data_IF_170940563722
#
_entry.id   IF_170940563722
#
_cell.length_a   1.000
_cell.length_b   1.000
_cell.length_c   1.000
_cell.angle_alpha   90.00
_cell.angle_beta   90.00
_cell.angle_gamma   90.00
#
_symmetry.space_group_name_H-M   'P 1'
#
loop_
_entity.id
_entity.type
_entity.pdbx_description
1 polymer ?
#
# COMPACT_ATOMS: atom_id res chain seq x y z
N UNK A 1 -36.06 12.23 9.95
CA UNK A 1 -35.42 10.50 10.10
C UNK A 1 -34.54 10.73 8.54
N UNK A 2 -32.86 10.42 8.78
CA UNK A 2 -32.39 10.95 7.76
C UNK A 2 -32.05 9.36 7.39
N UNK A 3 -31.60 9.29 5.51
CA UNK A 3 -32.10 8.11 4.93
C UNK A 3 -30.50 7.57 4.67
N UNK A 4 -30.18 6.49 4.23
CA UNK A 4 -28.83 5.94 3.48
C UNK A 4 -28.58 6.68 1.93
N UNK A 5 -29.62 6.87 1.61
CA UNK A 5 -29.45 8.20 0.07
C UNK A 5 -28.76 9.60 0.56
N UNK A 6 -29.66 10.17 1.93
CA UNK A 6 -29.08 11.33 2.23
C UNK A 6 -27.77 11.34 2.61
N UNK A 7 -27.66 10.67 3.78
CA UNK A 7 -25.99 10.47 4.15
C UNK A 7 -24.87 10.35 2.29
N UNK A 8 -25.25 9.61 1.47
CA UNK A 8 -24.78 9.10 0.56
C UNK A 8 -24.61 10.48 -0.48
N UNK A 9 -25.81 11.50 -0.38
CA UNK A 9 -25.84 12.95 -1.22
C UNK A 9 -25.05 14.01 0.08
N UNK A 10 -24.80 13.77 0.99
CA UNK A 10 -23.69 14.43 1.72
C UNK A 10 -22.59 14.10 1.84
N UNK A 11 -22.04 12.70 1.45
CA UNK A 11 -21.40 12.62 1.29
C UNK A 11 -20.67 12.46 -0.43
N UNK A 12 -21.03 12.62 -1.55
CA UNK A 12 -20.64 13.53 -2.51
C UNK A 12 -20.67 14.62 -2.51
N UNK A 13 -21.18 15.84 -1.96
CA UNK A 13 -21.17 16.75 -1.81
C UNK A 13 -19.97 17.37 -0.83
N UNK A 14 -18.95 16.50 0.32
CA UNK A 14 -17.89 16.70 0.83
C UNK A 14 -17.11 16.14 -0.37
N UNK A 15 -17.54 15.30 -1.30
CA UNK A 15 -16.32 14.58 -2.15
C UNK A 15 -16.03 15.83 -3.30
N UNK A 16 -17.02 16.59 -3.10
CA UNK A 16 -17.14 17.62 -4.00
C UNK A 16 -16.38 18.63 -3.48
N UNK A 17 -16.04 19.18 -2.71
CA UNK A 17 -15.57 19.94 -1.80
C UNK A 17 -14.44 19.88 -1.59
N UNK A 18 -13.80 18.56 -1.28
CA UNK A 18 -12.57 17.94 -1.41
C UNK A 18 -11.57 18.06 -2.49
N UNK A 19 -12.74 17.92 -4.04
CA UNK A 19 -11.88 18.19 -5.22
C UNK A 19 -11.61 19.59 -5.17
N UNK A 20 -12.24 20.45 -4.98
CA UNK A 20 -12.21 21.86 -4.80
C UNK A 20 -10.95 22.14 -4.10
N UNK A 21 -11.04 21.92 -2.64
CA UNK A 21 -10.05 21.87 -1.90
C UNK A 21 -8.86 22.00 -2.78
N UNK A 22 -8.32 20.37 -3.08
CA UNK A 22 -7.45 19.99 -4.47
C UNK A 22 -7.04 20.86 -5.35
N UNK A 23 -8.01 21.66 -6.21
CA UNK A 23 -7.76 22.31 -7.30
C UNK A 23 -6.76 23.47 -6.74
N UNK A 24 -7.80 24.22 -5.21
CA UNK A 24 -6.87 25.57 -4.52
C UNK A 24 -5.18 24.71 -4.21
N UNK A 25 -5.21 23.67 -3.73
CA UNK A 25 -4.04 23.43 -2.89
C UNK A 25 -3.02 23.04 -4.09
N UNK A 26 -3.27 22.84 -5.49
CA UNK A 26 -2.37 22.71 -6.85
C UNK A 26 -1.96 24.19 -7.52
N UNK A 27 -3.36 25.11 -7.21
CA UNK A 27 -2.90 26.50 -7.43
C UNK A 27 -1.69 27.05 -6.90
N UNK A 28 -2.09 26.51 -5.30
CA UNK A 28 -0.81 27.92 -4.49
C UNK A 28 0.89 26.34 -4.79
N UNK A 29 0.88 25.35 -5.38
CA UNK A 29 1.79 24.66 -5.67
C UNK A 29 2.82 25.36 -6.90
N UNK A 30 1.33 25.73 -7.85
CA UNK A 30 2.35 26.16 -8.78
C UNK A 30 3.01 27.96 -8.33
N UNK A 31 2.10 28.30 -7.87
CA UNK A 31 2.85 30.09 -7.02
C UNK A 31 4.25 29.76 -6.42
N UNK A 32 4.28 28.26 -5.28
CA UNK A 32 5.53 27.88 -4.77
C UNK A 32 6.24 27.79 -5.81
N UNK A 33 6.14 26.73 -6.74
CA UNK A 33 6.69 26.11 -8.01
C UNK A 33 7.79 27.79 -8.61
N UNK A 34 6.94 28.48 -8.95
CA UNK A 34 7.23 29.75 -9.51
C UNK A 34 8.66 30.24 -8.97
N UNK A 35 8.00 30.52 -7.33
CA UNK A 35 9.32 31.56 -6.42
C UNK A 35 10.14 30.42 -6.69
N UNK A 36 9.90 29.10 -6.30
CA UNK A 36 11.30 27.82 -6.13
C UNK A 36 12.34 28.14 -7.35
N UNK A 37 11.84 28.61 -8.51
CA UNK A 37 12.51 28.73 -9.47
C UNK A 37 13.23 29.92 -9.49
N UNK A 38 13.04 30.81 -9.12
CA UNK A 38 13.56 32.23 -9.30
C UNK A 38 14.71 32.19 -7.89
N UNK A 39 14.36 31.59 -6.62
CA UNK A 39 15.48 31.52 -6.07
C UNK A 39 16.33 30.62 -5.96
N UNK A 40 16.42 29.93 -6.98
CA UNK A 40 17.30 28.54 -7.07
C UNK A 40 17.07 27.20 -5.40
N UNK A 41 15.68 27.49 -5.33
CA UNK A 41 15.40 26.14 -4.39
C UNK A 41 15.39 25.51 -4.66
N UNK A 42 15.83 24.27 -3.69
CA UNK A 42 16.15 23.21 -4.19
C UNK A 42 14.06 22.02 -4.18
N UNK A 43 13.67 21.67 -5.28
CA UNK A 43 12.72 20.77 -5.26
C UNK A 43 12.36 19.84 -4.18
N UNK A 44 13.73 19.19 -3.65
CA UNK A 44 12.68 18.32 -2.79
C UNK A 44 13.69 18.85 -1.32
N UNK A 45 13.02 19.04 -0.16
CA UNK A 45 13.42 19.55 0.97
C UNK A 45 13.29 18.81 2.21
N UNK A 46 13.99 17.63 2.38
CA UNK A 46 13.85 16.43 3.33
C UNK A 46 12.91 16.96 4.79
N UNK A 47 13.42 18.03 5.65
CA UNK A 47 13.30 18.47 6.96
C UNK A 47 11.81 19.07 6.50
N UNK A 48 11.24 20.12 5.19
CA UNK A 48 9.90 20.19 5.06
C UNK A 48 9.31 19.38 5.25
N UNK A 49 9.27 17.89 4.14
CA UNK A 49 8.72 16.94 4.22
C UNK A 49 8.72 16.34 5.36
N UNK A 50 9.30 16.16 6.35
CA UNK A 50 9.03 15.46 7.69
C UNK A 50 8.13 16.76 8.05
N UNK A 51 8.39 17.79 8.69
CA UNK A 51 7.66 18.81 8.96
C UNK A 51 5.76 18.56 8.84
N UNK A 52 5.74 18.68 7.66
CA UNK A 52 4.65 18.66 6.94
C UNK A 52 3.52 17.19 7.39
N UNK A 53 4.39 15.96 7.55
CA UNK A 53 4.09 14.56 7.54
C UNK A 53 3.64 14.68 9.27
N UNK A 54 4.81 14.99 10.40
CA UNK A 54 4.62 15.39 11.04
C UNK A 54 3.33 16.12 11.90
N UNK A 55 3.35 17.29 11.75
CA UNK A 55 2.19 18.12 11.68
C UNK A 55 0.62 17.38 11.16
N UNK A 56 1.02 16.86 9.99
CA UNK A 56 -0.66 16.26 9.56
C UNK A 56 -1.26 15.29 10.29
N UNK A 57 0.20 14.28 11.10
CA UNK A 57 -0.29 13.28 11.65
C UNK A 57 -1.20 13.87 12.86
N UNK A 58 -0.33 14.66 13.14
CA UNK A 58 -0.88 15.50 14.85
C UNK A 58 -2.59 16.45 14.43
N UNK A 59 -2.62 16.81 13.47
CA UNK A 59 -3.78 17.32 12.91
C UNK A 59 -5.06 16.34 12.81
N UNK A 60 -4.77 15.43 12.59
CA UNK A 60 -5.23 14.04 12.22
C UNK A 60 -5.87 13.84 13.66
N UNK A 61 -4.79 13.23 14.80
CA UNK A 61 -5.08 12.81 16.03
C UNK A 61 -5.84 13.91 16.62
N UNK A 62 -5.83 15.24 16.31
CA UNK A 62 -6.60 16.45 16.81
C UNK A 62 -7.91 16.12 16.60
N UNK A 63 -8.31 16.00 15.00
CA UNK A 63 -9.42 15.61 14.49
C UNK A 63 -10.25 14.38 14.63
N UNK A 64 -9.85 13.24 14.82
CA UNK A 64 -10.02 12.20 15.50
C UNK A 64 -10.26 11.20 14.51
N UNK A 65 -9.26 11.52 12.70
CA UNK A 65 -8.87 10.75 11.59
C UNK A 65 -7.22 10.27 12.41
N UNK A 66 -7.77 8.80 11.71
CA UNK A 66 -6.84 8.01 11.57
C UNK A 66 -5.49 8.61 11.07
N UNK A 67 -4.18 8.81 12.08
CA UNK A 67 -3.20 9.29 11.88
C UNK A 67 -2.62 8.69 10.39
N UNK A 68 -2.46 7.12 9.85
CA UNK A 68 -1.69 6.43 9.06
C UNK A 68 -2.43 6.97 8.06
N UNK A 69 -3.83 6.71 8.01
CA UNK A 69 -4.89 7.66 6.76
C UNK A 69 -4.48 8.82 6.31
N UNK A 70 -4.41 9.45 6.98
CA UNK A 70 -4.20 10.86 6.91
C UNK A 70 -2.63 11.52 5.97
N UNK A 71 -1.60 10.57 6.83
CA UNK A 71 -0.46 10.27 6.07
C UNK A 71 -0.17 9.75 4.87
N UNK A 72 -0.88 8.75 4.36
CA UNK A 72 -0.74 8.13 2.90
C UNK A 72 -1.72 9.47 2.03
N UNK A 73 -2.59 10.09 2.34
CA UNK A 73 -3.23 11.01 1.76
C UNK A 73 -2.14 11.74 1.66
N UNK A 74 -1.67 12.60 2.64
CA UNK A 74 -0.58 13.55 2.58
C UNK A 74 0.77 13.27 1.36
N UNK A 75 1.11 12.00 1.70
CA UNK A 75 2.35 11.21 0.93
C UNK A 75 1.55 11.50 -0.75
N UNK A 76 0.47 10.99 -1.11
CA UNK A 76 -0.39 11.25 -2.61
C UNK A 76 0.19 12.70 -2.72
N UNK A 77 -0.34 13.45 -2.13
CA UNK A 77 -0.35 15.08 -2.40
C UNK A 77 1.00 15.77 -2.01
N UNK A 78 1.60 14.98 -1.61
CA UNK A 78 3.38 15.74 -1.50
C UNK A 78 3.78 15.24 -2.66
N UNK A 79 3.86 13.75 -3.38
CA UNK A 79 4.22 12.97 -4.71
C UNK A 79 3.82 14.27 -6.05
N UNK A 80 2.16 14.60 -5.69
CA UNK A 80 1.97 15.40 -6.67
C UNK A 80 2.64 16.36 -7.05
N UNK A 81 2.96 17.44 -5.56
CA UNK A 81 3.16 18.47 -5.81
C UNK A 81 4.68 18.39 -6.66
N UNK A 82 5.92 17.39 -6.34
CA UNK A 82 6.77 17.29 -6.81
C UNK A 82 6.98 17.38 -7.82
N UNK A 83 5.56 16.40 -8.54
CA UNK A 83 5.36 16.22 -9.95
C UNK A 83 5.24 17.37 -10.72
N UNK A 84 4.06 18.94 -9.73
CA UNK A 84 3.95 19.66 -10.66
C UNK A 84 5.44 20.04 -10.58
N UNK A 85 6.20 20.72 -10.01
CA UNK A 85 7.48 21.15 -10.15
C UNK A 85 8.47 20.97 -10.86
N UNK A 86 8.33 19.76 -10.83
CA UNK A 86 9.47 18.92 -12.13
C UNK A 86 8.75 19.29 -13.32
N UNK A 87 7.37 19.17 -13.84
CA UNK A 87 6.88 19.28 -15.06
C UNK A 87 7.06 20.53 -15.86
N UNK A 88 7.29 21.63 -14.69
CA UNK A 88 7.30 22.71 -15.55
C UNK A 88 8.48 23.09 -16.29
N UNK A 89 9.67 22.27 -15.93
CA UNK A 89 10.81 22.37 -16.61
C UNK A 89 10.54 21.55 -18.01
N UNK A 90 9.47 20.87 -18.06
CA UNK A 90 9.37 19.79 -19.76
C UNK A 90 8.93 20.40 -20.60
N UNK A 91 9.20 19.96 -21.35
CA UNK A 91 8.70 21.09 -22.82
C UNK A 91 7.46 20.48 -23.54
N UNK A 92 7.07 19.01 -22.81
CA UNK A 92 6.16 18.22 -23.69
C UNK A 92 4.59 18.74 -22.85
N UNK A 93 3.62 18.76 -23.71
CA UNK A 93 2.53 19.34 -23.52
C UNK A 93 1.56 18.41 -22.84
N UNK A 94 1.19 18.26 -21.71
CA UNK A 94 0.27 17.37 -20.56
C UNK A 94 -1.13 16.85 -21.47
N UNK A 95 -0.67 15.77 -21.54
CA UNK A 95 -1.99 14.56 -22.69
C UNK A 95 -3.50 14.90 -21.42
N UNK A 96 -4.47 15.20 -22.96
CA UNK A 96 -5.68 15.28 -22.32
C UNK A 96 -6.15 13.99 -21.89
N UNK A 97 -6.91 14.32 -20.65
CA UNK A 97 -7.30 12.99 -19.96
C UNK A 97 -8.79 13.35 -20.26
N UNK A 98 -9.44 12.00 -20.57
CA UNK A 98 -11.46 12.11 -20.28
C UNK A 98 -11.69 10.93 -19.04
N UNK A 99 -12.79 10.98 -18.38
CA UNK A 99 -13.14 10.12 -17.75
C UNK A 99 -13.66 9.12 -18.69
N UNK A 100 -12.99 8.00 -17.95
CA UNK A 100 -13.48 6.74 -18.79
C UNK A 100 -14.51 6.05 -18.30
N UNK A 101 -15.27 6.17 -19.22
CA UNK A 101 -16.99 5.30 -19.36
C UNK A 101 -16.61 4.26 -20.17
N UNK A 102 -15.88 3.54 -19.42
CA UNK A 102 -16.41 1.88 -19.95
C UNK A 102 -16.57 0.86 -18.22
N UNK A 103 -16.54 -0.44 -18.95
CA UNK A 103 -16.93 -1.66 -18.14
C UNK A 103 -15.40 -2.10 -17.43
N UNK A 104 -15.19 -1.64 -15.71
CA UNK A 104 -14.45 -2.07 -15.39
C UNK A 104 -14.11 -3.58 -14.78
N UNK A 105 -12.99 -4.03 -14.42
CA UNK A 105 -13.11 -4.94 -14.13
C UNK A 105 -13.40 -5.65 -12.82
N UNK A 106 -14.26 -6.30 -12.40
CA UNK A 106 -14.66 -6.68 -10.99
C UNK A 106 -13.17 -6.40 -9.94
N UNK A 107 -11.81 -6.39 -10.31
CA UNK A 107 -10.93 -6.47 -9.00
C UNK A 107 -10.25 -4.59 -9.59
N UNK A 108 -10.67 -4.35 -10.93
CA UNK A 108 -10.10 -2.55 -10.94
C UNK A 108 -11.35 -1.64 -10.33
N UNK A 109 -12.60 -2.01 -10.33
CA UNK A 109 -13.18 -1.59 -8.86
C UNK A 109 -12.89 -1.42 -7.31
N UNK A 110 -12.34 -2.47 -7.02
CA UNK A 110 -11.64 -2.77 -5.41
C UNK A 110 -10.61 -2.58 -4.94
N UNK A 111 -9.45 -2.78 -6.07
CA UNK A 111 -8.27 -2.63 -5.67
C UNK A 111 -7.79 -1.25 -5.29
N UNK A 112 -6.48 -1.01 -4.46
CA UNK A 112 -6.39 0.43 -3.66
C UNK A 112 -5.05 0.47 -3.76
N UNK A 113 -4.19 -0.20 -3.65
CA UNK A 113 -2.44 -0.22 -3.55
C UNK A 113 -1.85 -1.67 -3.47
N UNK A 114 -0.69 -1.77 -3.81
CA UNK A 114 -0.07 -2.54 -3.18
C UNK A 114 0.25 -2.54 -1.74
N UNK A 115 -0.48 -3.07 -0.91
CA UNK A 115 0.09 -3.48 0.71
C UNK A 115 1.00 -3.44 1.35
N UNK A 116 2.02 -4.29 0.95
CA UNK A 116 2.93 -5.03 1.17
C UNK A 116 3.64 -6.21 0.34
N UNK A 117 5.08 -6.30 0.23
CA UNK A 117 5.74 -7.41 -0.23
C UNK A 117 6.19 -8.43 0.80
N UNK A 118 6.19 -9.84 0.82
CA UNK A 118 6.79 -10.48 1.48
C UNK A 118 8.25 -11.27 0.26
N UNK A 119 9.51 -10.96 1.61
CA UNK A 119 10.55 -11.73 0.50
C UNK A 119 11.03 -12.80 1.60
N UNK A 120 11.31 -13.89 0.62
CA UNK A 120 11.89 -15.49 1.81
C UNK A 120 13.40 -15.01 1.31
N UNK A 121 13.91 -14.94 2.64
CA UNK A 121 15.26 -15.14 2.58
C UNK A 121 15.94 -16.05 3.47
N UNK A 122 17.40 -16.46 2.85
CA UNK A 122 18.13 -17.26 3.63
C UNK A 122 19.19 -16.65 4.89
N UNK A 123 19.25 -15.48 4.86
CA UNK A 123 19.78 -15.47 5.96
C UNK A 123 18.67 -13.58 6.52
N UNK A 124 18.45 -13.74 7.71
CA UNK A 124 17.64 -12.58 8.27
C UNK A 124 18.26 -11.47 8.43
N UNK A 125 18.98 -11.77 9.23
CA UNK A 125 19.69 -10.97 9.58
C UNK A 125 20.31 -9.70 8.46
N UNK A 126 21.04 -10.69 7.49
CA UNK A 126 21.75 -9.74 6.33
C UNK A 126 21.03 -9.04 5.52
N UNK A 127 19.85 -9.87 5.58
CA UNK A 127 18.63 -8.87 4.47
C UNK A 127 18.36 -8.30 4.86
N UNK A 128 17.80 -7.88 6.38
CA UNK A 128 17.34 -6.79 7.00
C UNK A 128 18.45 -5.83 7.24
N UNK A 129 19.79 -5.87 7.37
CA UNK A 129 20.39 -4.87 7.53
C UNK A 129 20.76 -4.19 5.86
N UNK A 130 20.93 -5.35 5.24
CA UNK A 130 20.85 -4.90 3.97
C UNK A 130 19.61 -3.26 3.47
N UNK A 131 18.93 -3.86 3.76
CA UNK A 131 17.34 -2.88 3.62
C UNK A 131 17.90 -1.50 4.57
N UNK A 132 17.51 -1.92 5.83
CA UNK A 132 18.05 -0.75 7.16
C UNK A 132 19.04 -0.24 6.36
N UNK A 133 20.73 -0.39 6.44
CA UNK A 133 21.52 0.27 6.74
C UNK A 133 22.33 0.78 5.13
N UNK A 134 21.39 -0.09 3.60
CA UNK A 134 21.63 0.37 2.42
C UNK A 134 20.95 1.48 1.99
N UNK A 135 19.56 0.44 2.53
CA UNK A 135 18.23 1.67 2.01
C UNK A 135 17.68 2.12 2.08
N UNK A 136 17.97 2.48 3.73
CA UNK A 136 17.50 3.35 4.91
C UNK A 136 15.81 3.20 4.94
N UNK A 137 15.70 1.89 4.87
CA UNK A 137 14.50 1.26 5.72
C UNK A 137 14.45 1.28 6.85
N UNK A 138 13.43 1.50 8.05
CA UNK A 138 13.30 1.08 9.14
C UNK A 138 12.95 0.32 9.61
N UNK A 139 13.14 -0.80 10.66
CA UNK A 139 11.78 -1.73 11.67
C UNK A 139 10.81 -0.99 11.53
N UNK A 140 9.67 -1.77 11.38
CA UNK A 140 8.43 -1.69 11.82
C UNK A 140 7.71 -3.51 12.64
N UNK A 141 7.17 -2.30 13.50
CA UNK A 141 6.63 -3.49 14.54
C UNK A 141 5.23 -4.46 13.66
N UNK A 142 5.47 -5.35 14.01
CA UNK A 142 4.78 -6.24 13.21
C UNK A 142 3.14 -6.55 15.00
N UNK A 143 2.14 -6.86 14.29
CA UNK A 143 1.11 -7.21 14.95
C UNK A 143 1.14 -8.62 16.32
N UNK A 144 1.46 -9.29 15.30
CA UNK A 144 2.01 -10.60 15.61
C UNK A 144 3.24 -10.87 15.28
N UNK A 145 4.40 -10.89 16.45
CA UNK A 145 5.84 -11.57 16.56
C UNK A 145 5.72 -13.11 15.93
N UNK A 146 6.52 -13.46 14.71
CA UNK A 146 7.24 -14.30 14.57
C UNK A 146 8.42 -14.90 14.41
N UNK A 147 9.06 -16.22 15.42
CA UNK A 147 10.47 -16.61 15.03
C UNK A 147 10.77 -16.33 13.57
N UNK A 148 12.31 -15.99 12.90
CA UNK A 148 12.79 -16.15 11.54
C UNK A 148 11.93 -14.90 11.10
N UNK A 149 11.40 -13.98 11.25
CA UNK A 149 10.69 -13.25 10.52
C UNK A 149 11.03 -10.81 10.96
N UNK A 150 10.69 -10.80 9.74
CA UNK A 150 11.21 -9.12 10.28
C UNK A 150 10.53 -8.41 9.20
N UNK A 151 9.62 -7.16 9.88
CA UNK A 151 8.94 -6.26 8.97
C UNK A 151 9.92 -4.73 8.97
N UNK A 152 9.81 -3.99 7.61
CA UNK A 152 11.16 -3.14 7.76
C UNK A 152 9.99 -2.18 6.30
N UNK A 153 9.85 -0.77 7.30
CA UNK A 153 9.07 -0.06 6.22
C UNK A 153 9.59 1.45 5.52
N UNK A 154 9.30 2.10 4.96
CA UNK A 154 9.95 3.26 4.42
C UNK A 154 8.88 4.12 3.63
N UNK A 155 8.42 5.00 3.92
CA UNK A 155 7.40 5.84 3.74
C UNK A 155 6.09 5.65 2.84
N UNK A 156 5.96 4.32 3.72
CA UNK A 156 4.97 3.91 3.46
C UNK A 156 4.86 2.92 2.39
N UNK A 157 6.38 2.41 2.03
CA UNK A 157 6.39 0.81 1.32
C UNK A 157 6.67 -0.06 2.00
N UNK A 158 6.46 -1.33 2.72
CA UNK A 158 6.34 -2.27 3.49
C UNK A 158 6.62 -3.63 2.83
N UNK A 159 8.11 -3.86 3.40
CA UNK A 159 8.40 -5.45 3.29
C UNK A 159 8.26 -6.39 4.67
N UNK A 160 8.30 -7.22 4.31
CA UNK A 160 8.19 -8.18 5.23
C UNK A 160 9.23 -9.26 4.99
N UNK A 161 9.97 -9.49 6.04
CA UNK A 161 11.16 -11.08 5.49
C UNK A 161 11.04 -12.01 6.33
N UNK A 162 11.00 -13.20 5.94
CA UNK A 162 10.70 -14.55 6.21
C UNK A 162 12.11 -15.64 6.00
N UNK A 163 12.05 -15.96 7.13
CA UNK A 163 13.26 -17.08 6.91
C UNK A 163 12.53 -18.70 7.70
N UNK A 164 13.89 -19.10 6.77
CA UNK A 164 13.67 -20.88 7.32
C UNK A 164 13.22 -20.76 8.88
N UNK A 165 13.64 -19.97 9.44
CA UNK A 165 13.51 -20.21 10.91
C UNK A 165 12.09 -19.69 11.46
N UNK A 166 11.47 -19.40 10.42
CA UNK A 166 9.95 -19.01 10.34
C UNK A 166 9.10 -20.46 10.53
N UNK A 167 9.82 -21.30 9.77
CA UNK A 167 9.19 -22.77 9.57
C UNK A 167 9.48 -23.61 8.96
N UNK A 168 8.58 -24.96 8.63
CA UNK A 168 9.13 -25.91 8.18
C UNK A 168 8.98 -25.91 6.41
N UNK A 169 7.86 -25.19 6.86
CA UNK A 169 7.14 -24.42 5.19
C UNK A 169 7.75 -23.45 4.63
N UNK A 170 8.09 -22.39 5.18
CA UNK A 170 9.33 -21.57 4.39
C UNK A 170 10.99 -22.04 4.17
N UNK A 171 11.21 -23.54 4.64
CA UNK A 171 12.77 -23.94 4.41
C UNK A 171 11.92 -25.04 3.26
N UNK A 172 10.87 -25.33 3.01
CA UNK A 172 10.62 -26.01 1.81
C UNK A 172 10.27 -25.39 1.13
N UNK A 173 10.40 -23.87 0.81
CA UNK A 173 9.67 -23.18 -0.23
C UNK A 173 10.99 -22.69 -0.47
N UNK A 174 12.05 -22.41 0.20
CA UNK A 174 13.12 -21.57 0.19
C UNK A 174 14.15 -23.03 -0.64
N UNK A 175 14.13 -24.08 -0.32
CA UNK A 175 14.78 -25.22 -1.09
C UNK A 175 13.88 -25.75 -2.59
N UNK A 176 12.94 -25.18 -3.14
CA UNK A 176 12.41 -25.43 -4.03
C UNK A 176 12.20 -23.90 -5.25
N UNK A 177 12.11 -22.99 -4.42
CA UNK A 177 11.92 -21.87 -5.21
C UNK A 177 13.36 -20.59 -4.85
N UNK A 178 14.17 -20.92 -3.80
CA UNK A 178 15.15 -20.05 -3.66
C UNK A 178 14.43 -18.59 -3.00
N UNK A 179 15.81 -17.39 -2.19
CA UNK A 179 15.22 -16.58 -1.75
C UNK A 179 15.03 -15.68 -2.98
N UNK A 180 13.97 -14.87 -2.81
CA UNK A 180 13.49 -13.91 -3.52
C UNK A 180 11.89 -13.48 -2.75
N UNK A 181 10.94 -12.17 -3.83
CA UNK A 181 9.65 -11.93 -3.45
C UNK A 181 8.98 -13.27 -3.58
N UNK A 182 8.41 -13.82 -2.07
CA UNK A 182 7.35 -14.79 -2.08
C UNK A 182 6.15 -14.66 -2.62
N UNK A 183 5.18 -13.37 -2.23
CA UNK A 183 4.50 -12.27 -3.03
C UNK A 183 4.34 -11.51 -2.87
N UNK A 184 3.66 -10.27 -3.74
CA UNK A 184 3.14 -9.43 -3.50
C UNK A 184 1.62 -9.24 -3.34
N UNK A 185 1.11 -8.06 -2.29
CA UNK A 185 0.00 -7.90 -1.37
C UNK A 185 -0.72 -6.93 -2.31
N UNK A 186 -1.91 -7.05 -2.26
CA UNK A 186 -2.83 -6.25 -2.99
C UNK A 186 -3.97 -5.58 -1.90
N UNK A 187 -4.55 -4.62 -1.30
CA UNK A 187 -5.29 -3.42 -1.06
C UNK A 187 -6.67 -4.02 -1.59
N UNK A 188 -7.59 -4.65 -1.26
CA UNK A 188 -8.88 -4.35 -1.90
C UNK A 188 -10.03 -3.91 -0.63
N UNK A 189 -10.55 -3.40 -1.36
CA UNK A 189 -12.16 -3.15 -0.25
C UNK A 189 -12.68 -4.15 0.29
N UNK A 190 -12.75 -4.80 -0.35
CA UNK A 190 -13.78 -6.21 -0.02
C UNK A 190 -13.08 -7.33 -0.33
N UNK A 191 -12.59 -8.75 0.34
CA UNK A 191 -11.72 -9.79 -0.17
C UNK A 191 -12.98 -10.35 -0.07
N UNK A 192 -14.05 -10.91 -0.18
CA UNK A 192 -15.17 -11.63 -0.63
C UNK A 192 -15.47 -11.60 -2.08
N UNK A 193 -15.60 -9.91 -2.26
CA UNK A 193 -15.79 -9.58 -3.66
C UNK A 193 -14.83 -9.86 -4.68
N UNK A 194 -13.51 -9.23 -3.93
CA UNK A 194 -12.43 -9.08 -5.07
C UNK A 194 -12.08 -10.83 -5.61
N UNK A 195 -12.18 -12.11 -4.47
CA UNK A 195 -11.97 -13.20 -4.62
C UNK A 195 -13.10 -13.95 -5.47
N UNK A 196 -14.28 -13.30 -5.39
CA UNK A 196 -15.58 -13.37 -6.57
C UNK A 196 -15.20 -13.09 -7.82
N UNK A 197 -15.24 -12.01 -7.98
CA UNK A 197 -14.55 -11.18 -9.20
C UNK A 197 -13.35 -12.11 -10.10
N UNK A 198 -12.14 -12.37 -9.14
CA UNK A 198 -11.30 -13.30 -9.75
C UNK A 198 -11.48 -14.68 -9.98
N UNK A 199 -12.51 -15.01 -9.47
CA UNK A 199 -12.93 -16.68 -10.19
C UNK A 199 -14.06 -17.20 -11.11
N UNK A 200 -14.26 -15.65 -11.41
CA UNK A 200 -15.49 -15.28 -12.35
C UNK A 200 -14.96 -15.65 -13.85
N UNK A 201 -13.20 -15.12 -13.84
CA UNK A 201 -12.03 -14.94 -14.67
C UNK A 201 -11.26 -16.22 -14.97
N UNK A 202 -11.84 -17.06 -14.18
CA UNK A 202 -11.29 -18.50 -13.87
C UNK A 202 -9.68 -18.53 -13.38
N UNK A 203 -9.30 -17.39 -12.59
CA UNK A 203 -7.95 -17.21 -12.54
C UNK A 203 -7.90 -17.90 -11.21
N UNK A 204 -6.32 -18.35 -11.43
CA UNK A 204 -5.58 -19.34 -10.60
C UNK A 204 -5.82 -19.26 -9.02
N UNK A 205 -7.33 -19.59 -7.96
CA UNK A 205 -7.11 -19.24 -7.02
C UNK A 205 -6.46 -20.38 -6.21
N UNK A 206 -5.57 -19.99 -4.82
CA UNK A 206 -5.17 -21.36 -3.93
C UNK A 206 -6.28 -21.31 -2.65
N UNK A 207 -6.36 -19.80 -2.34
CA UNK A 207 -6.86 -20.34 -0.32
C UNK A 207 -7.98 -19.38 -0.53
N UNK A 208 -9.22 -20.54 0.26
CA UNK A 208 -10.72 -19.48 0.52
C UNK A 208 -9.87 -17.78 1.06
N UNK A 209 -10.67 -17.21 1.56
CA UNK A 209 -10.78 -15.63 2.07
C UNK A 209 -10.75 -16.45 4.27
N UNK A 210 -9.45 -15.78 4.43
CA UNK A 210 -9.33 -16.49 6.06
C UNK A 210 -8.97 -14.96 6.97
N UNK A 211 -9.89 -15.01 7.92
CA UNK A 211 -10.06 -13.91 8.79
C UNK A 211 -9.66 -14.16 9.80
N UNK A 212 -8.26 -13.19 10.20
CA UNK A 212 -7.33 -13.55 11.23
C UNK A 212 -8.28 -12.31 12.45
N UNK A 213 -7.61 -12.42 13.75
CA UNK A 213 -8.27 -12.27 14.74
C UNK A 213 -8.13 -10.69 14.92
N UNK A 214 -7.29 -9.67 14.22
CA UNK A 214 -7.52 -8.24 14.30
C UNK A 214 -8.87 -8.00 12.87
N UNK A 215 -9.76 -8.73 12.40
CA UNK A 215 -10.03 -8.59 11.13
C UNK A 215 -9.79 -8.73 9.59
N UNK A 216 -8.70 -9.05 9.91
CA UNK A 216 -8.03 -8.94 8.27
C UNK A 216 -8.51 -10.11 7.45
N UNK A 217 -8.94 -9.52 6.25
CA UNK A 217 -9.17 -10.66 5.19
C UNK A 217 -8.73 -10.87 4.50
N UNK A 218 -8.12 -12.21 3.92
CA UNK A 218 -7.30 -12.54 2.76
C UNK A 218 -7.58 -13.66 2.31
N UNK A 219 -6.26 -13.57 0.83
CA UNK A 219 -6.67 -14.57 0.04
C UNK A 219 -5.22 -14.71 -0.86
N UNK A 220 -5.11 -15.97 -1.44
CA UNK A 220 -4.00 -16.17 -2.37
C UNK A 220 -4.31 -16.76 -3.47
N UNK A 221 -3.56 -16.04 -4.93
CA UNK A 221 -3.58 -16.93 -6.08
C UNK A 221 -2.35 -18.33 -6.08
N UNK A 222 -2.60 -19.18 -6.79
CA UNK A 222 -0.84 -19.80 -6.81
C UNK A 222 -0.32 -18.77 -7.58
N UNK A 223 0.91 -19.15 -7.17
CA UNK A 223 2.31 -19.15 -7.84
C UNK A 223 2.06 -19.18 -9.44
N UNK A 224 1.53 -18.33 -10.36
CA UNK A 224 1.73 -17.98 -11.85
C UNK A 224 3.08 -18.49 -12.49
N UNK A 225 3.00 -19.92 -13.12
CA UNK A 225 4.18 -20.13 -14.10
C UNK A 225 4.65 -19.18 -14.83
N UNK A 226 3.77 -18.06 -15.79
CA UNK A 226 3.85 -17.27 -16.85
C UNK A 226 4.64 -16.15 -16.11
N UNK A 227 4.43 -15.25 -14.71
CA UNK A 227 4.76 -14.03 -14.78
C UNK A 227 5.63 -14.43 -13.51
N UNK A 228 5.52 -15.75 -12.81
CA UNK A 228 6.52 -16.05 -11.81
C UNK A 228 6.25 -15.11 -10.57
N UNK A 229 4.93 -14.57 -10.36
CA UNK A 229 4.72 -14.03 -9.28
C UNK A 229 3.47 -14.94 -8.98
N UNK A 230 3.26 -14.51 -7.49
CA UNK A 230 2.44 -14.95 -6.31
C UNK A 230 1.44 -13.79 -6.17
N UNK A 231 0.13 -13.54 -6.15
CA UNK A 231 -0.70 -12.43 -5.41
C UNK A 231 -1.33 -12.52 -4.03
N UNK A 232 -1.09 -11.90 -3.21
CA UNK A 232 -2.44 -11.98 -2.34
C UNK A 232 -2.94 -10.66 -2.45
N UNK A 233 -4.14 -11.25 -1.57
CA UNK A 233 -5.66 -9.98 -1.38
C UNK A 233 -5.60 -9.58 0.07
N UNK A 234 -5.66 -8.65 0.13
CA UNK A 234 -5.70 -7.76 1.58
C UNK A 234 -7.05 -7.06 1.75
N UNK A 235 -7.95 -7.21 2.99
CA UNK A 235 -8.70 -6.52 2.88
C UNK A 235 -8.40 -6.31 4.40
N UNK A 236 -8.23 -4.62 4.94
CA UNK A 236 -8.53 -4.59 6.55
C UNK A 236 -9.97 -4.02 6.97
N UNK A 237 -10.77 -4.59 7.52
CA UNK A 237 -11.90 -4.55 7.40
C UNK A 237 -12.01 -4.02 9.29
N UNK A 238 -10.79 -4.54 9.99
CA UNK A 238 -10.70 -3.85 11.49
C UNK A 238 -10.03 -2.90 11.61
N UNK A 239 -9.26 -2.48 13.09
CA UNK A 239 -8.05 -2.03 12.97
C UNK A 239 -6.86 -1.59 12.08
N UNK A 240 -6.03 -0.96 11.50
CA UNK A 240 -4.97 -0.62 11.11
C UNK A 240 -3.56 -1.41 11.46
N UNK A 241 -3.43 -2.00 12.26
CA UNK A 241 -2.60 -2.60 12.71
C UNK A 241 -1.82 -3.28 11.97
N UNK A 242 0.02 -3.65 12.28
CA UNK A 242 1.16 -3.98 11.50
C UNK A 242 0.58 -5.54 11.16
N UNK A 243 1.49 -6.19 9.80
CA UNK A 243 1.26 -7.37 9.53
C UNK A 243 1.22 -8.28 10.94
N UNK A 244 0.51 -9.11 10.72
CA UNK A 244 0.33 -10.44 11.42
C UNK A 244 1.36 -11.84 11.37
N UNK A 245 2.03 -12.66 11.77
CA UNK A 245 3.03 -13.77 11.64
C UNK A 245 2.40 -14.43 10.74
N UNK A 246 0.83 -14.76 11.99
CA UNK A 246 -0.17 -15.83 11.14
C UNK A 246 -0.35 -15.49 9.99
N UNK A 247 -0.80 -14.62 9.84
CA UNK A 247 -1.41 -14.18 8.04
C UNK A 247 -0.82 -14.91 7.14
N UNK A 248 0.94 -14.18 7.12
CA UNK A 248 2.20 -14.28 5.99
C UNK A 248 2.81 -16.00 6.18
N UNK A 249 2.50 -16.50 7.11
CA UNK A 249 2.62 -17.86 7.16
C UNK A 249 1.82 -18.62 6.49
N UNK A 250 0.10 -18.24 6.30
CA UNK A 250 -0.86 -19.41 6.09
C UNK A 250 -0.41 -19.04 4.56
N UNK A 251 -0.18 -18.07 3.80
CA UNK A 251 0.31 -18.91 2.62
C UNK A 251 1.40 -20.22 2.00
N UNK A 252 2.09 -20.02 2.95
CA UNK A 252 3.52 -21.17 2.91
C UNK A 252 2.90 -22.09 3.45
N UNK A 253 1.73 -22.75 4.05
CA UNK A 253 1.13 -23.64 4.78
C UNK A 253 -0.10 -24.38 3.77
N UNK A 254 -0.65 -23.30 3.02
CA UNK A 254 -1.72 -23.48 1.59
C UNK A 254 -0.86 -24.00 0.58
N UNK A 255 0.40 -23.90 0.39
CA UNK A 255 0.91 -24.14 -0.70
C UNK A 255 1.39 -25.61 -0.56
N UNK A 256 1.20 -26.18 0.71
CA UNK A 256 1.97 -27.50 0.88
C UNK A 256 0.55 -28.40 0.89
N UNK A 257 -0.77 -28.20 0.90
CA UNK A 257 -1.90 -28.58 1.58
C UNK A 257 -2.38 -29.35 -0.40
#
# INVERSE_FOLDING_TARGET
>A
MTTLADLRSRIDELDQELVRILAARLEVCHEVAHLKEQDDTPIIQPARVRTVIDTRRQWAIDAGVDPDFAEQIVRVLLTETHRIEVARSRPEPAPTKEAVTGDRSGLDTVASRIDHIVVAVENLEAARSALVDRLGFHDEAMAETGTGMAAVAAGGVHIVLVSRDAGPEVAAYLDEYGAGVQHISIEVLNAGYARAALDALDAPLLTEVVVDAQGHEQFFTVHDEATGVQFGFLSRTGHRVGFGATNVLSLFRAMRS
#
